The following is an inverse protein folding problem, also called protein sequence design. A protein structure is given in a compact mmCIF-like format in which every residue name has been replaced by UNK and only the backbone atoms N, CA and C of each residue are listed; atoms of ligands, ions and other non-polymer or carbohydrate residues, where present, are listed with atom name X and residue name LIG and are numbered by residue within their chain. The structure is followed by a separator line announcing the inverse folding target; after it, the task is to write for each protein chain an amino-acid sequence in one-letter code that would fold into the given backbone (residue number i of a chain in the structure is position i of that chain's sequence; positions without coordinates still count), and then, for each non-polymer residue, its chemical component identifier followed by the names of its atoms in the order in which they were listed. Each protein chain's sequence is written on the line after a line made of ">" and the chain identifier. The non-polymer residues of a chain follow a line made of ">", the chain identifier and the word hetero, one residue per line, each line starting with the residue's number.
data_IF_820781175828
#
_entry.id   IF_820781175828
#
_cell.length_a   1.000
_cell.length_b   1.000
_cell.length_c   1.000
_cell.angle_alpha   90.00
_cell.angle_beta   90.00
_cell.angle_gamma   90.00
#
_symmetry.space_group_name_H-M   'P 1'
#
loop_
_entity.id
_entity.type
_entity.pdbx_description
1 polymer ?
#
# COMPACT_ATOMS: atom_id res chain seq x y z
N UNK A 1 16.68 -11.87 -17.02
CA UNK A 1 15.90 -12.00 -15.84
C UNK A 1 14.97 -10.97 -16.31
N UNK A 2 13.69 -10.98 -15.85
CA UNK A 2 12.96 -9.63 -16.22
C UNK A 2 12.59 -9.33 -17.28
N UNK A 3 12.45 -9.64 -18.54
CA UNK A 3 12.65 -9.37 -19.84
C UNK A 3 12.25 -10.04 -20.72
N UNK A 4 10.96 -9.86 -21.65
CA UNK A 4 10.38 -10.86 -22.53
C UNK A 4 8.68 -11.29 -21.53
N UNK A 5 8.52 -12.57 -21.79
CA UNK A 5 7.91 -13.54 -20.72
C UNK A 5 8.14 -13.49 -19.30
N UNK A 6 9.76 -13.33 -19.01
CA UNK A 6 9.90 -13.43 -17.94
C UNK A 6 9.27 -12.42 -17.24
N UNK A 7 8.32 -12.95 -16.31
CA UNK A 7 7.24 -12.07 -15.48
C UNK A 7 7.20 -12.52 -13.75
N UNK A 8 8.06 -12.33 -13.03
CA UNK A 8 7.91 -12.90 -11.48
C UNK A 8 6.58 -12.87 -11.18
N UNK A 9 6.08 -13.85 -10.22
CA UNK A 9 5.05 -14.05 -10.23
C UNK A 9 4.56 -13.31 -8.50
N UNK A 10 6.06 -13.22 -8.12
CA UNK A 10 6.27 -12.71 -6.68
C UNK A 10 7.68 -11.91 -6.44
N UNK A 11 7.76 -10.53 -5.66
CA UNK A 11 9.12 -9.92 -5.34
C UNK A 11 9.60 -10.82 -4.10
N UNK A 12 10.95 -10.51 -4.90
CA UNK A 12 12.12 -11.76 -4.22
C UNK A 12 12.01 -10.68 -2.68
N UNK A 13 11.58 -10.97 -1.68
CA UNK A 13 12.30 -10.54 -0.33
C UNK A 13 11.33 -11.00 1.09
N UNK A 14 12.50 -10.87 1.69
CA UNK A 14 12.28 -11.89 3.32
C UNK A 14 11.64 -11.05 3.64
N UNK A 15 9.68 -12.10 4.22
CA UNK A 15 8.86 -11.61 4.85
C UNK A 15 8.80 -12.58 5.75
N UNK A 16 9.24 -13.36 6.43
CA UNK A 16 9.65 -14.48 7.22
C UNK A 16 9.25 -13.64 8.51
N UNK A 17 9.85 -12.39 9.44
CA UNK A 17 9.35 -11.89 10.03
C UNK A 17 8.41 -11.31 10.65
N UNK A 18 7.50 -11.95 11.91
CA UNK A 18 6.18 -11.51 11.82
C UNK A 18 6.04 -10.13 12.83
N UNK A 19 4.84 -9.61 12.79
CA UNK A 19 4.67 -8.33 13.53
C UNK A 19 3.54 -8.23 13.86
N UNK A 20 3.48 -7.56 15.37
CA UNK A 20 1.49 -7.72 15.89
C UNK A 20 1.03 -6.11 15.41
N UNK A 21 -0.36 -6.10 14.79
CA UNK A 21 -1.19 -5.17 14.74
C UNK A 21 -2.25 -5.07 15.82
N UNK A 22 -2.51 -4.26 16.22
CA UNK A 22 -3.74 -3.68 17.57
C UNK A 22 -4.63 -3.40 16.60
N UNK A 23 -5.66 -3.81 15.83
CA UNK A 23 -7.25 -3.31 15.81
C UNK A 23 -7.51 -1.91 16.74
N UNK A 24 -7.66 -0.63 16.20
CA UNK A 24 -8.09 0.47 16.92
C UNK A 24 -9.31 1.40 16.38
N UNK A 25 -10.49 1.07 17.03
CA UNK A 25 -11.30 2.29 16.95
C UNK A 25 -10.20 3.63 16.58
N UNK A 26 -10.12 4.11 16.33
CA UNK A 26 -8.83 5.46 15.99
C UNK A 26 -9.60 6.69 15.57
N UNK A 27 -9.24 8.01 16.18
CA UNK A 27 -9.31 9.14 15.36
C UNK A 27 -8.27 8.97 14.39
N UNK A 28 -7.56 8.33 13.98
CA UNK A 28 -6.50 7.85 12.68
C UNK A 28 -7.18 7.46 11.76
N UNK A 29 -6.89 7.92 10.64
CA UNK A 29 -7.45 7.03 9.24
C UNK A 29 -8.89 7.55 9.03
N UNK A 30 -9.31 8.70 9.50
CA UNK A 30 -10.49 9.14 8.97
C UNK A 30 -10.96 9.49 7.54
N UNK A 31 -12.16 9.11 7.06
CA UNK A 31 -13.26 9.37 5.70
C UNK A 31 -12.49 10.91 5.61
N UNK A 32 -12.98 11.64 6.39
CA UNK A 32 -12.91 12.79 6.09
C UNK A 32 -12.55 13.91 7.04
N UNK A 33 -11.95 14.77 7.13
CA UNK A 33 -10.77 15.98 7.96
C UNK A 33 -9.95 16.81 7.38
N UNK A 34 -9.12 17.44 7.97
CA UNK A 34 -7.92 18.52 7.73
C UNK A 34 -6.85 17.33 7.56
N UNK A 35 -6.65 16.73 8.55
CA UNK A 35 -5.38 15.73 8.36
C UNK A 35 -5.91 14.66 7.44
N UNK A 36 -6.85 14.14 7.16
CA UNK A 36 -7.23 12.82 6.48
C UNK A 36 -6.48 12.79 5.19
N UNK A 37 -6.22 13.31 4.56
CA UNK A 37 -5.36 13.61 3.26
C UNK A 37 -3.88 12.45 3.73
N UNK A 38 -2.86 13.68 4.26
CA UNK A 38 -1.56 13.57 5.02
C UNK A 38 -1.31 12.16 5.37
N UNK A 39 -2.39 11.84 6.23
CA UNK A 39 -2.30 10.53 6.93
C UNK A 39 -2.56 9.36 5.87
N UNK A 40 -3.74 9.43 5.09
CA UNK A 40 -3.65 8.06 4.31
C UNK A 40 -2.43 8.29 3.38
N UNK A 41 -2.11 9.39 2.94
CA UNK A 41 -0.97 9.60 1.93
C UNK A 41 0.57 8.98 2.63
N UNK A 42 0.60 9.17 3.91
CA UNK A 42 1.57 8.30 4.83
C UNK A 42 1.64 6.33 4.44
N UNK A 43 0.43 6.17 4.44
CA UNK A 43 0.68 4.70 3.84
C UNK A 43 1.20 4.76 3.23
N UNK A 44 1.28 5.01 1.76
CA UNK A 44 2.41 4.77 1.13
C UNK A 44 3.67 5.59 1.04
N UNK A 45 4.31 4.61 0.56
CA UNK A 45 6.00 4.97 0.43
C UNK A 45 6.23 5.91 -0.96
N UNK A 46 7.24 6.74 -0.96
CA UNK A 46 7.30 7.85 -1.72
C UNK A 46 7.76 7.07 -2.88
N UNK A 47 7.24 7.36 -4.06
CA UNK A 47 7.93 6.60 -5.39
C UNK A 47 7.13 5.20 -5.38
N UNK A 48 5.80 5.23 -4.60
CA UNK A 48 5.14 4.08 -5.00
C UNK A 48 5.07 3.56 -6.16
N UNK A 49 4.48 2.26 -6.16
CA UNK A 49 4.48 1.66 -7.49
C UNK A 49 4.54 2.12 -8.90
N UNK A 50 4.91 1.86 -9.98
CA UNK A 50 5.81 0.47 -10.38
C UNK A 50 7.32 0.23 -9.65
N UNK A 51 7.02 -0.86 -8.92
CA UNK A 51 8.77 -1.49 -8.81
C UNK A 51 9.91 -1.34 -10.05
N UNK A 52 10.89 -1.46 -10.21
CA UNK A 52 11.79 -1.46 -11.44
C UNK A 52 12.65 -2.52 -11.36
N UNK A 53 12.54 -3.38 -12.27
CA UNK A 53 13.51 -4.90 -11.69
C UNK A 53 14.29 -5.56 -13.10
N UNK A 54 15.71 -5.56 -13.27
CA UNK A 54 15.91 -5.93 -14.09
C UNK A 54 16.99 -5.21 -14.96
N UNK A 55 17.80 -5.08 -15.82
CA UNK A 55 18.62 -4.33 -16.42
C UNK A 55 18.18 -3.02 -17.15
N UNK A 56 16.97 -3.81 -18.03
CA UNK A 56 16.19 -2.57 -18.27
C UNK A 56 15.01 -1.67 -17.53
N UNK A 57 14.98 -1.78 -16.58
CA UNK A 57 14.42 -1.59 -15.41
C UNK A 57 12.72 -1.93 -15.81
N UNK A 58 12.05 -2.76 -15.69
CA UNK A 58 10.52 -2.99 -15.95
C UNK A 58 10.04 -2.81 -14.92
N UNK A 59 8.93 -2.25 -15.30
CA UNK A 59 7.66 -1.94 -14.28
C UNK A 59 7.03 -3.07 -14.31
N UNK A 60 6.89 -3.19 -12.65
CA UNK A 60 6.12 -4.29 -12.07
C UNK A 60 5.06 -3.79 -10.95
N UNK A 61 3.69 -4.13 -10.51
CA UNK A 61 3.17 -3.18 -9.63
C UNK A 61 3.29 -4.05 -8.75
N UNK A 62 3.30 -4.17 -7.49
CA UNK A 62 3.33 -5.12 -6.42
C UNK A 62 1.74 -5.39 -5.50
N UNK A 63 0.92 -6.48 -5.37
CA UNK A 63 -0.20 -6.34 -4.94
C UNK A 63 -0.49 -5.90 -3.78
N UNK A 64 0.18 -5.84 -2.83
CA UNK A 64 0.11 -5.04 -1.52
C UNK A 64 -0.39 -3.46 -1.82
N UNK A 65 0.19 -2.97 -2.52
CA UNK A 65 0.35 -1.81 -2.87
C UNK A 65 -0.80 -1.31 -3.52
N UNK A 66 -0.99 -1.91 -4.66
CA UNK A 66 -2.47 -2.04 -5.72
C UNK A 66 -3.75 -2.18 -4.30
N UNK A 67 -3.56 -3.10 -3.80
CA UNK A 67 -4.50 -3.21 -2.57
C UNK A 67 -4.80 -1.60 -1.83
N UNK A 68 -3.26 -1.26 -1.20
CA UNK A 68 -3.88 -0.14 -0.98
C UNK A 68 -4.24 1.10 -1.44
N UNK A 69 -3.85 0.83 -3.18
CA UNK A 69 -4.95 2.28 -3.85
C UNK A 69 -5.99 2.19 -4.31
N UNK A 70 -6.63 0.71 -3.84
CA UNK A 70 -8.04 0.20 -3.84
C UNK A 70 -8.70 0.74 -2.60
N UNK A 71 -8.12 0.74 -1.50
CA UNK A 71 -8.36 1.40 -0.49
C UNK A 71 -8.40 2.85 -0.35
N UNK A 72 -7.73 3.39 -0.63
CA UNK A 72 -7.50 5.24 -1.10
C UNK A 72 -8.98 5.37 -2.08
N UNK A 73 -8.83 4.37 -3.49
CA UNK A 73 -9.97 5.43 -4.11
C UNK A 73 -11.19 4.70 -3.46
N UNK A 74 -11.71 3.81 -2.36
CA UNK A 74 -12.90 3.53 -1.78
C UNK A 74 -13.23 4.92 -1.05
N UNK A 75 -11.77 5.66 -0.30
CA UNK A 75 -12.08 6.84 0.46
C UNK A 75 -12.10 7.64 -0.47
N UNK A 76 -11.87 8.22 -1.48
CA UNK A 76 -11.83 9.11 -2.51
C UNK A 76 -13.53 8.96 -2.85
N UNK A 77 -13.98 8.16 -3.54
CA UNK A 77 -15.50 8.08 -4.23
C UNK A 77 -16.64 8.21 -2.63
N UNK A 78 -16.86 7.74 -1.60
CA UNK A 78 -17.06 8.34 -0.46
C UNK A 78 -17.34 10.02 -0.13
N UNK A 79 -16.10 10.11 -0.71
CA UNK A 79 -15.66 12.13 -0.61
C UNK A 79 -16.82 12.75 -1.76
N UNK A 80 -16.23 12.42 -2.94
CA UNK A 80 -15.67 13.08 -4.06
C UNK A 80 -17.10 12.23 -5.15
N UNK A 81 -17.45 11.39 -5.16
CA UNK A 81 -18.00 10.95 -6.25
C UNK A 81 -17.47 10.68 -7.72
N UNK A 82 -16.13 10.83 -7.92
CA UNK A 82 -15.42 11.02 -9.15
C UNK A 82 -14.61 9.54 -9.81
N UNK A 83 -15.06 8.71 -8.82
CA UNK A 83 -14.59 6.87 -9.12
C UNK A 83 -15.93 6.71 -9.45
N UNK A 84 -15.32 5.92 -11.07
CA UNK A 84 -16.33 5.25 -11.97
C UNK A 84 -16.74 3.41 -11.08
N UNK A 85 -17.86 3.27 -11.15
CA UNK A 85 -18.65 1.73 -10.22
C UNK A 85 -17.43 0.96 -10.90
N UNK A 86 -17.26 1.03 -12.39
CA UNK A 86 -16.23 -0.06 -13.07
C UNK A 86 -15.05 -0.27 -12.41
N UNK A 87 -14.54 0.87 -12.08
CA UNK A 87 -13.39 0.86 -10.85
C UNK A 87 -13.42 0.36 -10.09
N UNK A 88 -14.63 0.70 -9.26
CA UNK A 88 -14.63 0.13 -7.73
C UNK A 88 -15.05 -1.04 -7.82
N UNK A 89 -15.80 -1.67 -8.83
CA UNK A 89 -16.02 -3.37 -8.74
C UNK A 89 -14.16 -3.87 -8.60
N UNK A 90 -13.74 -3.49 -9.63
CA UNK A 90 -12.27 -3.92 -9.81
C UNK A 90 -11.81 -4.08 -8.61
N UNK A 91 -11.52 -2.53 -7.93
CA UNK A 91 -10.80 -2.74 -6.28
C UNK A 91 -11.46 -3.41 -5.12
N UNK A 92 -12.89 -3.80 -5.33
CA UNK A 92 -13.85 -4.49 -4.07
C UNK A 92 -13.68 -6.09 -4.21
N UNK A 93 -13.23 -6.28 -6.06
CA UNK A 93 -13.41 -8.26 -6.50
C UNK A 93 -11.37 -8.11 -5.79
N UNK A 94 -10.67 -6.87 -5.93
CA UNK A 94 -9.16 -7.20 -5.69
C UNK A 94 -8.81 -7.60 -3.78
N UNK A 95 -9.31 -6.62 -3.39
CA UNK A 95 -9.90 -6.45 -1.95
C UNK A 95 -9.86 -7.76 -1.36
N UNK A 96 -11.01 -8.15 -1.81
CA UNK A 96 -12.00 -9.79 -1.67
C UNK A 96 -10.88 -10.50 -1.64
N UNK A 97 -10.23 -10.77 -3.31
CA UNK A 97 -9.12 -11.93 -3.01
C UNK A 97 -7.82 -11.39 -2.07
N UNK A 98 -7.26 -10.58 -1.40
CA UNK A 98 -6.85 -9.99 -0.75
C UNK A 98 -6.78 -10.91 0.80
N UNK A 99 -7.94 -10.41 1.23
CA UNK A 99 -8.56 -11.05 2.37
C UNK A 99 -8.99 -12.65 2.27
N UNK A 100 -9.20 -13.09 1.34
CA UNK A 100 -9.30 -14.39 0.72
C UNK A 100 -7.38 -15.17 1.28
N UNK A 101 -7.04 -14.80 0.34
CA UNK A 101 -5.15 -15.23 0.63
C UNK A 101 -4.87 -14.96 1.65
N UNK A 102 -4.97 -13.81 2.70
CA UNK A 102 -4.48 -13.99 3.70
C UNK A 102 -5.15 -14.55 4.84
N UNK A 103 -6.32 -15.10 4.70
CA UNK A 103 -7.45 -15.86 5.66
C UNK A 103 -6.68 -15.59 7.15
N UNK A 104 -7.10 -14.66 7.42
CA UNK A 104 -6.78 -14.38 8.97
C UNK A 104 -7.71 -15.02 9.94
N UNK A 105 -7.50 -15.95 10.89
CA UNK A 105 -8.59 -16.38 11.73
C UNK A 105 -8.37 -16.02 12.95
N UNK A 106 -7.98 -15.10 13.50
CA UNK A 106 -7.83 -14.23 14.41
C UNK A 106 -9.53 -13.95 14.65
N UNK A 107 -9.43 -14.04 16.28
CA UNK A 107 -11.23 -13.95 16.75
C UNK A 107 -11.32 -12.62 16.96
N UNK A 108 -12.56 -11.63 16.79
CA UNK A 108 -12.56 -10.37 17.49
C UNK A 108 -12.61 -10.49 19.25
N UNK A 109 -12.44 -9.30 19.07
CA UNK A 109 -12.06 -9.15 20.79
C UNK A 109 -13.51 -8.83 21.24
N UNK A 110 -13.54 -9.45 22.61
CA UNK A 110 -14.69 -9.57 23.60
C UNK A 110 -15.75 -9.78 23.26
N UNK A 111 -17.24 -9.63 23.66
CA UNK A 111 -18.61 -10.25 22.82
C UNK A 111 -18.62 -9.22 21.68
N UNK A 112 -18.54 -9.66 20.57
CA UNK A 112 -18.79 -8.87 19.27
C UNK A 112 -20.06 -8.35 19.27
N UNK A 113 -20.84 -9.07 19.96
CA UNK A 113 -22.49 -8.94 19.53
C UNK A 113 -23.16 -7.46 20.52
N UNK A 114 -22.04 -7.40 22.06
CA UNK A 114 -22.55 -6.28 22.28
C UNK A 114 -21.67 -5.10 23.10
N UNK A 115 -20.80 -5.14 22.05
CA UNK A 115 -19.03 -4.63 22.06
C UNK A 115 -20.04 -2.96 21.67
N UNK A 116 -19.27 -2.16 22.53
CA UNK A 116 -19.80 -0.91 22.13
C UNK A 116 -17.86 -0.09 22.12
N UNK A 117 -18.05 0.21 20.27
CA UNK A 117 -16.91 0.46 19.69
C UNK A 117 -16.55 2.29 19.98
N UNK A 118 -17.49 2.86 20.69
CA UNK A 118 -17.01 4.23 20.93
C UNK A 118 -16.28 3.96 22.82
N UNK A 119 -16.52 2.94 23.71
CA UNK A 119 -16.02 2.48 24.75
C UNK A 119 -15.02 1.45 24.89
N UNK A 120 -14.52 0.49 23.94
CA UNK A 120 -14.28 -0.68 23.62
C UNK A 120 -12.89 -0.30 22.42
N UNK A 121 -12.46 0.48 22.56
CA UNK A 121 -11.58 1.46 21.15
C UNK A 121 -10.73 0.64 20.77
N UNK A 122 -10.48 -0.46 21.47
CA UNK A 122 -9.31 -2.12 20.93
C UNK A 122 -9.62 -2.91 21.15
N UNK A 123 -9.24 -3.42 19.87
CA UNK A 123 -9.92 -4.57 19.06
C UNK A 123 -9.10 -5.61 19.59
N UNK A 124 -9.16 -6.66 18.54
CA UNK A 124 -8.05 -8.36 18.67
C UNK A 124 -6.59 -7.71 18.04
N UNK A 125 -5.73 -8.61 18.17
CA UNK A 125 -4.54 -8.23 18.02
C UNK A 125 -3.99 -9.77 17.01
N UNK A 126 -3.86 -8.97 15.30
CA UNK A 126 -3.79 -9.63 14.62
C UNK A 126 -1.67 -10.16 14.63
N UNK A 127 -1.15 -10.78 13.48
CA UNK A 127 -0.29 -11.45 13.29
C UNK A 127 0.08 -11.42 12.12
N UNK A 128 0.58 -10.47 11.38
CA UNK A 128 1.02 -9.99 10.15
C UNK A 128 2.34 -9.96 9.42
N UNK A 129 2.88 -10.33 8.71
CA UNK A 129 3.85 -10.02 8.07
C UNK A 129 4.70 -8.38 7.87
N UNK A 130 5.33 -8.74 8.18
CA UNK A 130 6.17 -7.32 8.62
C UNK A 130 6.62 -6.24 7.02
N UNK A 131 5.76 -5.66 6.70
CA UNK A 131 5.28 -5.10 5.49
C UNK A 131 6.03 -3.62 5.73
N UNK A 132 6.54 -3.20 6.65
CA UNK A 132 8.03 -2.46 6.98
C UNK A 132 9.54 -2.44 5.93
N UNK A 133 9.09 -3.72 5.76
CA UNK A 133 10.55 -4.41 4.92
C UNK A 133 9.99 -4.35 3.08
N UNK A 134 8.58 -4.41 2.69
CA UNK A 134 8.14 -3.96 1.33
C UNK A 134 8.27 -2.77 1.13
N UNK A 135 7.82 -1.67 2.28
CA UNK A 135 8.25 0.07 2.02
C UNK A 135 9.08 0.69 2.30
N UNK A 136 10.14 -0.21 2.84
CA UNK A 136 11.79 -0.27 2.69
C UNK A 136 12.81 -0.06 1.03
N UNK A 137 12.33 -1.69 1.15
CA UNK A 137 12.51 -1.96 -0.61
C UNK A 137 11.84 -1.40 -1.53
N UNK A 138 10.64 -0.71 -1.50
CA UNK A 138 10.20 0.30 -2.98
C UNK A 138 10.71 1.57 -2.66
N UNK A 139 10.77 2.22 -1.23
CA UNK A 139 11.64 3.18 -1.54
C UNK A 139 13.28 3.37 -1.68
N UNK A 140 13.79 2.67 -1.43
CA UNK A 140 15.16 2.13 -1.91
C UNK A 140 14.71 1.73 -3.89
N UNK A 141 14.30 0.88 -3.92
CA UNK A 141 14.34 1.09 -5.31
C UNK A 141 13.65 1.90 -6.31
N UNK A 142 12.75 2.60 -5.61
CA UNK A 142 12.39 4.27 -6.36
C UNK A 142 13.67 5.36 -6.60
N UNK A 143 14.17 5.20 -5.34
CA UNK A 143 15.59 6.45 -5.43
C UNK A 143 16.70 6.07 -6.29
N UNK A 144 16.85 4.32 -6.46
CA UNK A 144 18.08 3.93 -7.72
C UNK A 144 17.27 3.96 -8.65
N UNK A 145 15.97 4.13 -9.64
CA UNK A 145 14.96 4.28 -10.31
C UNK A 145 15.15 5.90 -10.68
N UNK A 146 15.55 6.61 -9.99
CA UNK A 146 15.40 8.05 -10.08
C UNK A 146 16.67 8.93 -10.47
N UNK A 147 17.85 8.12 -9.67
CA UNK A 147 19.19 8.40 -10.43
C UNK A 147 19.28 7.38 -11.70
N UNK A 148 18.92 6.20 -12.19
CA UNK A 148 19.25 5.78 -13.56
C UNK A 148 17.89 6.58 -14.45
N UNK A 149 17.20 7.03 -13.98
CA UNK A 149 16.49 8.19 -15.31
C UNK A 149 17.09 9.05 -15.62
N UNK A 150 17.52 9.79 -13.92
CA UNK A 150 18.50 11.08 -14.49
C UNK A 150 19.85 10.52 -15.54
N UNK A 151 20.63 9.69 -15.52
CA UNK A 151 21.42 9.53 -15.96
C UNK A 151 21.75 9.07 -17.36
N UNK A 152 19.94 8.13 -17.58
CA UNK A 152 19.62 8.26 -18.70
C UNK A 152 18.72 9.39 -19.59
N UNK A 153 19.11 10.36 -18.79
CA UNK A 153 18.08 11.51 -19.23
C UNK A 153 16.40 11.16 -19.94
N UNK A 154 15.80 10.45 -19.38
CA UNK A 154 14.34 9.86 -19.50
C UNK A 154 13.68 11.18 -19.44
N UNK A 155 12.82 11.36 -20.10
CA UNK A 155 11.64 12.22 -20.48
C UNK A 155 10.77 12.27 -19.03
N UNK A 156 9.81 13.45 -18.57
CA UNK A 156 9.24 13.61 -17.47
C UNK A 156 9.47 13.20 -16.13
N UNK A 157 10.67 13.68 -15.66
CA UNK A 157 10.46 13.71 -14.40
C UNK A 157 11.45 14.93 -13.83
N UNK A 158 11.47 15.65 -14.19
CA UNK A 158 11.67 17.13 -14.00
C UNK A 158 11.23 17.31 -12.27
N UNK A 159 10.22 16.66 -11.61
CA UNK A 159 10.16 17.11 -10.56
C UNK A 159 11.06 16.38 -9.60
N UNK A 160 11.37 15.29 -9.90
CA UNK A 160 12.14 14.50 -9.20
C UNK A 160 13.52 14.77 -8.59
N UNK A 161 13.85 15.70 -8.62
CA UNK A 161 15.40 16.74 -8.82
C UNK A 161 15.21 17.26 -7.24
N UNK A 162 13.64 17.82 -6.86
CA UNK A 162 13.29 18.45 -5.79
C UNK A 162 13.37 17.54 -4.65
N UNK A 163 13.26 16.01 -4.75
CA UNK A 163 12.78 15.46 -3.81
C UNK A 163 14.19 14.73 -3.04
N UNK A 164 15.35 14.77 -3.95
CA UNK A 164 16.39 14.09 -3.51
C UNK A 164 17.35 15.51 -2.82
N UNK A 165 17.32 16.48 -3.38
CA UNK A 165 17.98 17.55 -2.39
C UNK A 165 17.42 17.72 -1.04
N UNK A 166 15.91 17.36 -0.49
CA UNK A 166 15.42 18.14 0.86
C UNK A 166 15.81 16.78 1.83
N UNK A 167 16.69 15.73 1.46
CA UNK A 167 16.99 14.67 2.56
C UNK A 167 18.50 14.41 2.40
#
# INVERSE_FOLDING_TARGET
>A
AYQGDDNPLVLSIDLSRAVRLAMEESVHFRINGPDSFEEWTSTWPYGSSPIRLGPGRRAFSIAMLHQMHCVESFRSALIHETISKRHLQHCFDSLRRAILCGSDLTLEAGDFTRRNFTKDTVGATHVCRDWDVVYRTVRENWASWLEYAHRHNMPGQSAVQSVCERH
#
